data_IF_147057692370
#
_entry.id   IF_147057692370
#
_cell.length_a   1.000
_cell.length_b   1.000
_cell.length_c   1.000
_cell.angle_alpha   90.00
_cell.angle_beta   90.00
_cell.angle_gamma   90.00
#
_symmetry.space_group_name_H-M   'P 1'
#
loop_
_entity.id
_entity.type
_entity.pdbx_description
1 polymer ?
#
# COMPACT_ATOMS: atom_id res chain seq x y z
N UNK A 1 4.12 8.33 1.09
CA UNK A 1 2.84 7.17 1.68
C UNK A 1 3.09 6.56 2.95
N UNK A 2 4.61 6.07 3.24
CA UNK A 2 4.86 5.73 4.55
C UNK A 2 5.05 6.77 5.51
N UNK A 3 5.05 7.88 5.45
CA UNK A 3 5.01 8.69 6.55
C UNK A 3 3.55 8.53 7.03
N UNK A 4 2.69 8.50 6.16
CA UNK A 4 1.03 9.15 6.41
C UNK A 4 1.02 7.20 7.34
N UNK A 5 1.41 6.31 6.99
CA UNK A 5 1.52 5.40 7.18
C UNK A 5 1.86 4.93 8.43
N UNK A 6 3.79 5.53 8.76
CA UNK A 6 4.29 5.60 9.98
C UNK A 6 3.38 5.94 11.10
N UNK A 7 2.46 7.64 10.46
CA UNK A 7 1.88 8.45 11.46
C UNK A 7 0.44 7.96 12.63
N UNK A 8 0.43 6.54 11.59
CA UNK A 8 -1.11 5.81 12.25
C UNK A 8 -0.56 4.56 12.40
N UNK A 9 0.81 4.53 13.03
CA UNK A 9 1.22 3.32 13.48
C UNK A 9 1.69 2.08 12.70
N UNK A 10 1.61 2.65 11.45
CA UNK A 10 0.99 1.18 10.39
C UNK A 10 2.82 1.33 9.75
N UNK A 11 3.27 0.01 9.97
CA UNK A 11 5.11 -0.44 9.63
C UNK A 11 4.82 -1.32 8.25
N UNK A 12 3.95 -1.24 7.41
CA UNK A 12 4.10 -1.79 6.62
C UNK A 12 5.56 -1.99 5.79
N UNK A 13 5.71 -1.08 5.76
CA UNK A 13 7.47 -0.41 4.89
C UNK A 13 8.43 -1.28 5.38
N UNK A 14 8.41 -2.08 6.69
CA UNK A 14 9.42 -2.38 7.64
C UNK A 14 9.70 -4.16 7.57
N UNK A 15 8.01 -4.33 6.85
CA UNK A 15 7.45 -5.88 6.28
C UNK A 15 7.97 -6.61 5.01
N UNK A 16 7.28 -5.65 3.88
CA UNK A 16 7.43 -5.73 2.66
C UNK A 16 9.01 -4.84 2.05
N UNK A 17 9.21 -5.83 0.79
CA UNK A 17 10.47 -5.30 -0.04
C UNK A 17 10.01 -4.07 -0.97
N UNK A 18 8.94 -4.22 -1.25
CA UNK A 18 8.58 -2.78 -2.07
C UNK A 18 7.18 -2.39 -1.61
N UNK A 19 6.95 -0.78 -1.22
CA UNK A 19 5.68 -0.91 -0.87
C UNK A 19 4.68 -0.23 -2.29
N UNK A 20 5.07 -0.24 -3.12
CA UNK A 20 4.07 -0.23 -4.16
C UNK A 20 3.97 -1.34 -4.57
N UNK A 21 4.61 -2.64 -4.59
CA UNK A 21 4.20 -4.14 -5.00
C UNK A 21 2.95 -4.27 -4.77
N UNK A 22 2.11 -5.29 -5.75
CA UNK A 22 1.09 -5.78 -5.54
C UNK A 22 0.27 -6.64 -4.35
N UNK A 23 1.08 -7.03 -3.17
CA UNK A 23 0.64 -7.04 -1.91
C UNK A 23 0.59 -5.99 -1.40
N UNK A 24 1.54 -5.12 -1.16
CA UNK A 24 1.11 -3.70 -0.28
C UNK A 24 0.42 -2.95 -1.00
N UNK A 25 0.00 -2.91 -2.24
CA UNK A 25 -0.52 -2.17 -3.16
C UNK A 25 -1.87 -2.32 -2.80
N UNK A 26 -2.88 -3.81 -2.52
CA UNK A 26 -4.05 -4.21 -1.98
C UNK A 26 -4.25 -4.20 -0.47
N UNK A 27 -3.12 -4.11 -0.19
CA UNK A 27 -3.35 -3.66 1.45
C UNK A 27 -3.64 -2.44 1.75
N UNK A 28 -3.08 -1.34 0.55
CA UNK A 28 -2.84 -0.07 1.15
C UNK A 28 -4.77 0.57 0.45
N UNK A 29 -4.64 -0.62 -0.57
CA UNK A 29 -6.42 -0.20 -0.89
C UNK A 29 -7.41 -0.73 -0.14
N UNK A 30 -6.99 -1.38 0.52
CA UNK A 30 -7.79 -1.92 1.72
C UNK A 30 -8.18 -0.90 2.57
N UNK A 31 -6.80 -0.54 3.09
CA UNK A 31 -7.30 0.14 4.00
C UNK A 31 -8.01 1.47 4.06
N UNK A 32 -7.46 2.07 2.39
CA UNK A 32 -8.42 3.65 2.11
C UNK A 32 -9.59 2.68 2.17
N UNK A 33 -10.15 1.53 1.58
CA UNK A 33 -11.76 1.56 1.59
C UNK A 33 -12.47 0.91 3.13
N UNK A 34 -11.55 1.57 4.27
CA UNK A 34 -11.91 1.64 5.34
C UNK A 34 -11.91 -0.09 6.27
N UNK A 35 -10.75 -0.78 5.57
CA UNK A 35 -10.55 -2.14 6.22
C UNK A 35 -9.33 -1.81 7.62
N UNK A 36 -9.30 -2.41 8.72
CA UNK A 36 -8.93 -1.87 9.50
C UNK A 36 -8.26 -3.12 10.76
N UNK A 37 -8.80 -4.19 10.43
CA UNK A 37 -8.32 -5.60 11.07
C UNK A 37 -7.14 -6.23 10.34
N UNK A 38 -5.95 -6.28 11.40
CA UNK A 38 -4.93 -6.85 10.89
C UNK A 38 -4.91 -8.49 10.58
N UNK A 39 -5.42 -8.85 10.87
CA UNK A 39 -6.03 -10.28 10.15
C UNK A 39 -6.50 -10.27 8.76
N UNK A 40 -7.18 -9.45 8.44
CA UNK A 40 -7.74 -9.47 7.25
C UNK A 40 -6.79 -8.99 6.38
N UNK A 41 -6.18 -7.71 6.65
CA UNK A 41 -5.22 -6.92 6.06
C UNK A 41 -4.00 -8.55 5.42
N UNK A 42 -3.39 -8.99 6.08
CA UNK A 42 -2.17 -10.05 6.64
C UNK A 42 -2.73 -11.03 5.08
N UNK A 43 -3.77 -11.22 5.13
CA UNK A 43 -4.65 -12.43 4.18
C UNK A 43 -4.48 -11.53 2.57
N UNK A 44 -4.40 -10.34 2.36
CA UNK A 44 -4.03 -9.64 1.20
C UNK A 44 -2.40 -10.10 0.79
N UNK A 45 -1.56 -10.74 1.83
CA UNK A 45 -0.37 -10.87 1.19
C UNK A 45 -0.17 -11.88 0.51
N UNK A 46 0.53 -11.69 -1.08
CA UNK A 46 1.02 -12.77 -1.70
C UNK A 46 2.59 -13.32 -2.01
N UNK A 47 2.52 -14.32 -2.21
CA UNK A 47 4.02 -15.06 -2.85
C UNK A 47 5.01 -15.22 -1.57
N UNK A 48 6.22 -14.16 -1.39
CA UNK A 48 6.89 -14.13 -0.51
C UNK A 48 6.33 -13.67 1.03
N UNK A 49 5.17 -12.59 0.64
CA UNK A 49 5.22 -11.70 2.07
C UNK A 49 3.77 -12.74 2.49
N UNK A 50 3.52 -13.49 1.91
CA UNK A 50 2.40 -14.76 2.78
C UNK A 50 2.80 -15.06 4.05
N UNK A 51 4.74 -15.52 3.95
CA UNK A 51 5.31 -16.14 4.80
C UNK A 51 5.53 -15.32 5.97
N UNK A 52 5.37 -13.89 5.82
CA UNK A 52 5.44 -13.07 7.13
C UNK A 52 3.73 -12.49 7.38
N UNK A 53 2.87 -13.32 7.74
CA UNK A 53 1.53 -13.01 8.06
C UNK A 53 1.69 -12.37 9.50
N UNK A 54 2.36 -13.57 10.51
CA UNK A 54 2.59 -13.05 11.61
C UNK A 54 3.18 -11.08 11.90
N UNK A 55 4.05 -11.21 11.04
CA UNK A 55 4.80 -9.87 11.34
C UNK A 55 3.98 -8.96 10.72
N UNK A 56 3.07 -9.30 9.60
CA UNK A 56 2.33 -8.18 8.75
C UNK A 56 1.29 -7.76 10.23
N UNK A 57 0.93 -8.87 10.73
CA UNK A 57 -0.21 -8.63 11.91
C UNK A 57 -0.19 -7.32 12.86
N UNK A 58 1.33 -7.71 13.09
CA UNK A 58 1.88 -6.81 13.64
C UNK A 58 2.30 -5.48 13.39
N UNK A 59 2.36 -5.02 12.23
CA UNK A 59 3.04 -4.10 11.39
C UNK A 59 2.07 -3.31 11.04
N UNK A 60 0.47 -4.23 10.93
CA UNK A 60 -0.71 -3.52 10.45
C UNK A 60 -1.10 -2.49 12.07
N UNK A 61 -1.08 -2.92 12.95
CA UNK A 61 -1.83 -3.16 13.95
C UNK A 61 -1.22 -1.34 14.39
N UNK A 62 -2.14 -0.89 13.54
CA UNK A 62 -2.25 1.25 13.95
C UNK A 62 -3.48 1.34 13.41
N UNK A 63 -3.98 2.74 14.10
CA UNK A 63 -5.22 3.56 13.89
C UNK A 63 -5.23 4.34 12.68
N UNK A 64 -6.40 4.70 11.92
CA UNK A 64 -5.98 5.51 10.49
C UNK A 64 -7.20 6.05 10.39
N UNK A 65 -7.34 7.15 10.26
CA UNK A 65 -8.01 8.31 10.31
C UNK A 65 -8.32 8.82 9.18
N UNK A 66 -9.65 9.20 9.03
CA UNK A 66 -10.79 9.49 7.54
C UNK A 66 -9.51 10.64 6.85
N UNK A 67 -8.81 11.69 6.99
CA UNK A 67 -8.11 12.31 6.75
C UNK A 67 -6.52 11.66 6.35
N UNK A 68 -5.78 10.64 6.59
CA UNK A 68 -4.87 9.84 6.74
C UNK A 68 -5.56 9.03 5.45
N UNK A 69 -6.48 8.20 5.70
CA UNK A 69 -7.26 8.08 4.63
C UNK A 69 -7.08 8.38 3.08
N UNK A 70 -7.82 9.47 3.00
CA UNK A 70 -7.57 10.45 2.47
C UNK A 70 -6.39 10.91 1.44
N UNK A 71 -5.57 11.43 2.22
CA UNK A 71 -3.96 10.96 1.80
C UNK A 71 -3.85 10.10 0.91
N UNK A 72 -3.95 8.75 1.77
CA UNK A 72 -3.50 7.57 1.18
C UNK A 72 -3.80 7.68 -0.68
N UNK A 73 -5.61 7.79 -0.61
CA UNK A 73 -5.98 7.51 -1.73
C UNK A 73 -5.44 8.68 -2.89
N UNK A 74 -5.29 9.96 -2.37
CA UNK A 74 -4.24 10.94 -3.06
C UNK A 74 -3.14 10.42 -3.93
N UNK A 75 -2.54 10.40 -2.83
CA UNK A 75 -0.98 9.54 -3.16
C UNK A 75 -1.33 8.34 -4.22
N UNK A 76 -1.93 7.40 -3.77
CA UNK A 76 -1.79 6.59 -4.95
C UNK A 76 -2.50 7.00 -6.45
N UNK A 77 -3.78 7.68 -5.96
CA UNK A 77 -4.07 7.85 -7.53
C UNK A 77 -2.71 8.97 -8.13
N UNK A 78 -2.08 9.61 -7.46
CA UNK A 78 -0.99 10.04 -8.28
C UNK A 78 0.14 9.42 -8.98
N UNK A 79 0.13 8.35 -8.16
CA UNK A 79 1.12 7.19 -8.96
C UNK A 79 1.11 6.73 -9.63
N UNK A 80 -0.43 6.42 -10.07
CA UNK A 80 -1.48 5.77 -10.89
C UNK A 80 -1.51 6.72 -12.09
N UNK A 81 -1.50 8.22 -12.16
CA UNK A 81 -1.24 9.02 -12.85
C UNK A 81 -0.12 9.02 -13.80
N UNK A 82 0.92 8.81 -13.16
CA UNK A 82 2.57 9.06 -13.07
C UNK A 82 2.84 7.93 -14.28
N UNK A 83 2.20 6.66 -13.62
CA UNK A 83 2.59 5.63 -14.08
C UNK A 83 1.86 5.41 -15.85
N UNK A 84 0.85 5.72 -15.82
CA UNK A 84 0.29 6.13 -16.92
C UNK A 84 0.75 6.71 -18.27
N UNK A 85 1.08 8.63 -17.33
CA UNK A 85 1.90 8.75 -18.77
C UNK A 85 3.41 8.08 -18.84
N UNK A 86 3.96 8.05 -17.92
CA UNK A 86 5.48 6.67 -18.33
C UNK A 86 5.19 6.01 -19.42
N UNK A 87 3.90 5.29 -19.20
CA UNK A 87 3.49 4.35 -20.22
C UNK A 87 3.14 5.06 -21.17
N UNK A 88 2.74 5.83 -21.30
CA UNK A 88 2.04 6.51 -22.95
C UNK A 88 3.62 7.13 -23.75
N UNK A 89 4.58 7.56 -22.56
CA UNK A 89 5.51 8.41 -23.60
C UNK A 89 6.78 7.26 -23.86
N UNK A 90 6.79 6.05 -23.13
CA UNK A 90 7.75 4.32 -23.42
C UNK A 90 6.81 4.53 -24.43
N UNK A 91 5.67 4.36 -24.71
CA UNK A 91 5.35 3.66 -26.27
C UNK A 91 5.42 4.74 -27.36
N UNK A 92 5.47 5.91 -27.22
CA UNK A 92 5.88 6.84 -28.45
C UNK A 92 7.24 6.75 -28.82
N UNK A 93 8.20 6.33 -27.72
CA UNK A 93 9.50 6.72 -28.26
C UNK A 93 9.55 5.13 -28.71
N UNK A 94 9.03 4.57 -28.97
CA UNK A 94 9.25 2.95 -30.25
C UNK A 94 8.76 3.29 -30.88
N UNK A 95 8.93 4.25 -31.30
CA UNK A 95 8.40 4.36 -33.11
C UNK A 95 9.68 5.38 -33.27
#
# INVERSE_FOLDING_TARGET
>A
MQKVLEGANIKLASVTTDILGKSSRAIIEAIINGEEDPAILSELAQKRLKNKKEELKKALNGLIGPHQRLMLKTQLAHIDFLDEQIALLKRTWRV
#
